data_IF_230785085976
#
_entry.id   IF_230785085976
#
_cell.length_a   1.000
_cell.length_b   1.000
_cell.length_c   1.000
_cell.angle_alpha   90.00
_cell.angle_beta   90.00
_cell.angle_gamma   90.00
#
_symmetry.space_group_name_H-M   'P 1'
#
loop_
_entity.id
_entity.type
_entity.pdbx_description
1 polymer ?
#
# COMPACT_ATOMS: atom_id res chain seq x y z
N UNK A 1 8.42 -30.96 -4.61
CA UNK A 1 8.24 -29.66 -4.63
C UNK A 1 7.14 -28.90 -4.61
N UNK A 2 6.95 -27.69 -4.31
CA UNK A 2 5.43 -27.16 -4.80
C UNK A 2 5.72 -26.09 -5.99
N UNK A 3 4.55 -26.47 -6.73
CA UNK A 3 4.56 -25.48 -7.79
C UNK A 3 4.84 -23.86 -7.83
N UNK A 4 4.76 -23.48 -6.79
CA UNK A 4 5.38 -21.89 -6.59
C UNK A 4 7.02 -22.12 -6.71
N UNK A 5 7.38 -23.23 -5.98
CA UNK A 5 8.78 -23.10 -5.97
C UNK A 5 9.54 -23.47 -7.40
N UNK A 6 9.17 -24.47 -8.15
CA UNK A 6 9.68 -24.40 -9.62
C UNK A 6 9.19 -23.52 -10.32
N UNK A 7 8.14 -22.90 -10.40
CA UNK A 7 7.69 -21.55 -10.67
C UNK A 7 8.57 -20.31 -10.86
N UNK A 8 8.40 -20.52 -9.50
CA UNK A 8 9.99 -19.09 -9.05
C UNK A 8 11.31 -19.25 -9.75
N UNK A 9 11.82 -20.88 -9.37
CA UNK A 9 12.88 -21.24 -9.83
C UNK A 9 13.45 -21.31 -11.45
N UNK A 10 11.99 -21.45 -12.37
CA UNK A 10 12.35 -21.40 -13.50
C UNK A 10 12.11 -19.92 -14.30
N UNK A 11 11.30 -18.99 -13.24
CA UNK A 11 11.05 -17.77 -13.94
C UNK A 11 11.98 -16.94 -13.38
N UNK A 12 12.91 -17.13 -12.49
CA UNK A 12 14.14 -16.37 -12.09
C UNK A 12 15.36 -16.54 -13.61
N UNK A 13 15.18 -18.15 -13.76
CA UNK A 13 16.20 -18.13 -14.62
C UNK A 13 16.02 -18.16 -16.03
N UNK A 14 14.88 -17.75 -16.30
CA UNK A 14 14.36 -17.19 -17.55
C UNK A 14 14.11 -16.31 -18.01
N UNK A 15 13.62 -15.73 -16.75
CA UNK A 15 13.81 -13.53 -16.56
C UNK A 15 15.00 -13.31 -16.95
N UNK A 16 16.59 -13.87 -16.42
CA UNK A 16 17.41 -13.09 -16.72
C UNK A 16 17.81 -13.70 -17.87
N UNK A 17 16.94 -14.39 -19.82
CA UNK A 17 17.60 -14.63 -20.51
C UNK A 17 16.95 -13.65 -21.20
N UNK A 18 15.49 -13.51 -20.85
CA UNK A 18 14.69 -12.70 -21.46
C UNK A 18 14.24 -11.21 -21.15
N UNK A 19 14.66 -10.82 -20.45
CA UNK A 19 15.09 -9.38 -19.80
C UNK A 19 15.36 -8.19 -20.73
N UNK A 20 16.58 -8.43 -21.53
CA UNK A 20 16.95 -7.40 -22.13
C UNK A 20 15.72 -7.37 -23.50
N UNK A 21 15.37 -8.49 -24.06
CA UNK A 21 14.02 -8.65 -25.07
C UNK A 21 13.36 -7.84 -24.55
N UNK A 22 13.01 -7.92 -23.42
CA UNK A 22 11.60 -7.21 -22.98
C UNK A 22 11.99 -5.72 -22.36
N UNK A 23 13.56 -5.29 -22.80
CA UNK A 23 13.53 -3.85 -22.04
C UNK A 23 13.40 -4.13 -20.50
N UNK A 24 13.62 -4.76 -20.16
CA UNK A 24 13.40 -5.16 -18.32
C UNK A 24 14.48 -5.47 -17.68
N UNK A 25 14.53 -5.07 -16.39
CA UNK A 25 15.72 -5.72 -15.28
C UNK A 25 15.36 -7.41 -15.09
N UNK A 26 16.07 -8.32 -15.14
CA UNK A 26 15.88 -9.69 -15.06
C UNK A 26 15.11 -10.28 -13.53
N UNK A 27 15.11 -8.99 -12.21
CA UNK A 27 13.98 -9.05 -11.50
C UNK A 27 12.58 -8.86 -11.63
N UNK A 28 12.65 -7.89 -12.69
CA UNK A 28 11.34 -7.29 -13.13
C UNK A 28 10.71 -8.33 -14.15
N UNK A 29 11.60 -8.72 -14.99
CA UNK A 29 11.04 -10.17 -15.85
C UNK A 29 10.67 -11.44 -15.24
N UNK A 30 11.26 -11.81 -14.31
CA UNK A 30 10.69 -13.02 -13.42
C UNK A 30 9.57 -12.51 -12.61
N UNK A 31 9.19 -11.27 -11.93
CA UNK A 31 7.93 -10.66 -11.79
C UNK A 31 7.09 -10.84 -12.76
N UNK A 32 7.17 -10.37 -13.89
CA UNK A 32 5.92 -10.44 -14.82
C UNK A 32 5.43 -11.93 -14.96
N UNK A 33 6.43 -12.91 -15.21
CA UNK A 33 6.39 -14.29 -15.48
C UNK A 33 5.48 -14.48 -14.24
N UNK A 34 5.72 -14.87 -13.12
CA UNK A 34 5.22 -15.30 -12.28
C UNK A 34 3.50 -14.44 -12.20
N UNK A 35 3.54 -13.25 -12.50
CA UNK A 35 2.41 -12.64 -12.43
C UNK A 35 1.03 -13.06 -13.67
N UNK A 36 2.10 -13.57 -14.49
CA UNK A 36 1.90 -14.22 -15.86
C UNK A 36 0.79 -15.23 -15.73
N UNK A 37 1.73 -16.49 -15.24
CA UNK A 37 1.40 -17.96 -14.54
C UNK A 37 0.52 -18.03 -13.60
N UNK A 38 0.22 -16.80 -12.41
CA UNK A 38 -0.92 -16.93 -11.74
C UNK A 38 -2.41 -16.23 -12.21
N UNK A 39 -2.10 -15.32 -13.18
CA UNK A 39 -3.41 -14.67 -13.88
C UNK A 39 -3.79 -15.63 -14.74
N UNK A 40 -3.39 -16.12 -15.67
CA UNK A 40 -3.60 -17.05 -16.67
C UNK A 40 -4.31 -18.28 -15.52
N UNK A 41 -3.62 -18.89 -14.12
CA UNK A 41 -4.39 -20.21 -13.70
C UNK A 41 -5.74 -19.45 -13.40
N UNK A 42 -5.58 -17.98 -12.38
CA UNK A 42 -7.00 -17.76 -11.76
C UNK A 42 -8.33 -17.42 -12.96
N UNK A 43 -7.38 -16.86 -14.29
CA UNK A 43 -8.80 -16.83 -15.19
C UNK A 43 -9.52 -17.59 -15.63
N UNK A 44 -9.14 -19.33 -15.73
CA UNK A 44 -9.58 -20.07 -15.81
C UNK A 44 -10.12 -20.80 -14.81
N UNK A 45 -10.01 -20.54 -13.61
CA UNK A 45 -10.05 -20.92 -12.34
C UNK A 45 -11.65 -20.20 -11.88
N UNK A 46 -11.77 -19.31 -12.28
CA UNK A 46 -12.64 -17.99 -12.53
C UNK A 46 -14.23 -18.38 -13.71
N UNK A 47 -13.53 -19.29 -14.88
CA UNK A 47 -14.26 -19.23 -15.96
C UNK A 47 -15.41 -20.32 -15.61
N UNK A 48 -16.70 -19.54 -14.42
CA UNK A 48 -18.00 -20.12 -13.68
C UNK A 48 -19.17 -20.66 -15.45
N UNK A 49 -19.96 -21.26 -15.06
CA UNK A 49 -20.98 -21.35 -15.44
C UNK A 49 -22.30 -20.74 -15.94
N UNK A 50 -22.06 -18.93 -15.67
CA UNK A 50 -22.59 -18.06 -15.53
C UNK A 50 -22.93 -17.44 -17.36
N UNK A 51 -21.59 -18.16 -17.91
CA UNK A 51 -21.67 -17.57 -19.75
C UNK A 51 -22.25 -18.84 -20.22
N UNK A 52 -23.20 -19.49 -20.14
CA UNK A 52 -24.17 -21.00 -20.41
C UNK A 52 -25.31 -20.57 -20.46
N UNK A 53 -25.79 -19.54 -19.81
CA UNK A 53 -27.49 -19.04 -20.08
C UNK A 53 -27.65 -18.31 -21.40
N UNK A 54 -28.47 -19.27 -22.23
CA UNK A 54 -29.26 -18.33 -23.65
C UNK A 54 -28.06 -19.25 -24.48
N UNK A 55 -27.45 -20.05 -24.82
CA UNK A 55 -26.95 -20.45 -25.56
C UNK A 55 -27.06 -21.54 -26.05
N UNK A 56 -27.19 -21.62 -27.49
CA UNK A 56 -27.67 -22.87 -28.46
C UNK A 56 -26.75 -23.89 -27.84
N UNK A 57 -27.50 -25.15 -28.19
CA UNK A 57 -26.78 -26.49 -28.28
C UNK A 57 -25.54 -26.66 -28.78
N UNK A 58 -25.47 -25.95 -29.81
CA UNK A 58 -24.47 -26.14 -31.21
C UNK A 58 -23.60 -24.96 -30.48
N UNK A 59 -23.82 -23.76 -29.84
CA UNK A 59 -22.52 -22.96 -29.29
C UNK A 59 -22.40 -23.77 -28.22
N UNK A 60 -22.99 -23.99 -27.27
CA UNK A 60 -22.57 -24.95 -26.35
C UNK A 60 -21.31 -25.90 -26.67
N UNK A 61 -21.42 -26.64 -27.31
CA UNK A 61 -20.75 -28.01 -28.28
C UNK A 61 -19.34 -27.20 -28.64
N UNK A 62 -19.66 -26.11 -29.46
CA UNK A 62 -18.43 -25.49 -30.06
C UNK A 62 -17.64 -24.78 -28.89
N UNK A 63 -18.24 -24.28 -27.88
CA UNK A 63 -17.75 -23.68 -26.57
C UNK A 63 -17.09 -24.86 -25.97
N UNK A 64 -17.79 -25.81 -25.75
CA UNK A 64 -16.69 -27.41 -25.21
C UNK A 64 -15.95 -27.86 -25.82
N UNK A 65 -15.49 -27.79 -27.48
CA UNK A 65 -15.05 -28.31 -28.47
C UNK A 65 -13.71 -27.51 -28.43
N UNK A 66 -13.46 -25.87 -28.00
CA UNK A 66 -13.13 -24.85 -27.61
C UNK A 66 -12.41 -25.35 -26.75
N UNK A 67 -12.61 -24.96 -25.56
CA UNK A 67 -12.31 -25.38 -24.38
C UNK A 67 -11.31 -26.88 -24.13
N UNK A 68 -11.81 -27.65 -24.57
CA UNK A 68 -10.96 -29.16 -25.29
C UNK A 68 -9.82 -28.70 -25.67
N UNK A 69 -9.46 -27.77 -26.83
CA UNK A 69 -8.71 -28.16 -27.43
C UNK A 69 -7.30 -26.65 -26.99
N UNK A 70 -7.94 -25.73 -25.90
CA UNK A 70 -7.09 -24.81 -25.11
C UNK A 70 -6.20 -25.80 -23.93
N UNK A 71 -7.07 -26.97 -23.24
CA UNK A 71 -7.19 -27.83 -22.65
C UNK A 71 -5.63 -28.55 -22.78
N UNK A 72 -5.88 -29.30 -23.87
CA UNK A 72 -4.68 -30.02 -25.01
C UNK A 72 -3.68 -28.89 -24.99
N UNK A 73 -3.76 -27.60 -25.98
CA UNK A 73 -2.40 -27.12 -26.15
C UNK A 73 -1.94 -26.58 -24.73
N UNK A 74 -2.21 -26.38 -23.46
CA UNK A 74 -1.86 -26.05 -22.17
C UNK A 74 -1.47 -27.45 -22.11
N UNK A 75 -1.76 -28.31 -21.99
CA UNK A 75 -0.92 -29.84 -21.24
C UNK A 75 0.00 -30.03 -22.43
N UNK A 76 0.03 -29.83 -23.71
CA UNK A 76 1.40 -29.38 -24.42
C UNK A 76 2.75 -28.98 -24.65
N UNK A 77 2.14 -27.49 -24.17
CA UNK A 77 3.35 -26.43 -23.57
C UNK A 77 3.35 -26.60 -21.82
N UNK A 78 2.61 -27.20 -21.14
CA UNK A 78 3.24 -27.40 -20.04
C UNK A 78 4.51 -28.50 -20.27
N UNK A 79 4.27 -29.47 -20.98
CA UNK A 79 5.27 -30.59 -20.94
C UNK A 79 6.28 -30.76 -21.59
N UNK A 80 6.14 -29.30 -22.61
CA UNK A 80 7.42 -29.37 -23.32
C UNK A 80 8.33 -28.27 -22.31
N UNK A 81 7.60 -27.26 -21.58
CA UNK A 81 8.15 -26.49 -20.34
C UNK A 81 8.97 -27.40 -19.71
N UNK A 82 8.22 -28.35 -19.12
CA UNK A 82 8.70 -29.02 -18.33
C UNK A 82 10.05 -30.08 -18.18
N UNK A 83 9.76 -30.06 -19.97
CA UNK A 83 11.22 -31.07 -20.63
C UNK A 83 12.50 -30.06 -20.30
N UNK A 84 12.13 -28.89 -20.66
CA UNK A 84 13.12 -27.49 -20.79
C UNK A 84 14.19 -27.57 -19.34
N UNK A 85 13.10 -27.64 -18.16
CA UNK A 85 13.03 -27.27 -17.02
C UNK A 85 13.88 -28.92 -16.91
N UNK A 86 13.91 -29.89 -17.25
CA UNK A 86 14.82 -30.82 -16.68
C UNK A 86 15.85 -30.86 -17.63
N UNK A 87 16.32 -30.23 -18.27
CA UNK A 87 17.29 -30.12 -19.56
C UNK A 87 17.94 -29.23 -19.40
N UNK A 88 17.93 -28.14 -18.25
CA UNK A 88 18.34 -27.01 -17.68
C UNK A 88 19.55 -27.46 -17.02
N UNK A 89 20.66 -26.30 -16.53
CA UNK A 89 22.18 -26.54 -16.35
C UNK A 89 21.99 -25.19 -14.74
N UNK A 90 22.29 -25.51 -13.72
CA UNK A 90 21.47 -26.95 -12.87
C UNK A 90 20.04 -27.13 -13.40
N UNK A 91 19.68 -28.30 -13.31
CA UNK A 91 18.10 -28.76 -13.63
C UNK A 91 17.15 -28.37 -12.63
N UNK A 92 16.19 -27.77 -12.78
CA UNK A 92 15.08 -27.02 -12.11
C UNK A 92 14.11 -28.50 -11.94
N UNK A 93 14.05 -28.78 -11.07
CA UNK A 93 13.22 -29.91 -10.57
C UNK A 93 11.58 -29.46 -10.49
N UNK A 94 10.79 -30.02 -11.64
CA UNK A 94 9.20 -30.03 -12.15
C UNK A 94 8.49 -30.28 -10.65
N UNK A 95 7.88 -30.10 -10.65
CA UNK A 95 6.57 -30.23 -9.54
C UNK A 95 5.76 -31.55 -9.54
N UNK A 96 5.81 -32.13 -8.42
CA UNK A 96 5.72 -33.25 -8.42
C UNK A 96 4.13 -33.55 -7.97
N UNK A 97 3.15 -33.82 -9.28
CA UNK A 97 1.54 -33.76 -9.27
C UNK A 97 1.16 -35.17 -9.28
N UNK A 98 0.69 -35.50 -8.33
CA UNK A 98 -0.21 -37.02 -8.41
C UNK A 98 0.27 -38.22 -9.70
N UNK A 99 -0.53 -38.77 -10.24
CA UNK A 99 -0.41 -40.12 -11.44
C UNK A 99 0.23 -39.39 -12.21
N UNK A 100 1.32 -40.19 -12.88
CA UNK A 100 2.09 -39.85 -13.97
C UNK A 100 1.46 -40.76 -15.44
N UNK A 101 1.21 -38.99 -15.90
CA UNK A 101 0.85 -39.88 -17.30
C UNK A 101 1.66 -40.60 -18.36
N UNK A 102 0.83 -41.91 -18.71
CA UNK A 102 2.22 -42.56 -19.11
C UNK A 102 2.54 -42.20 -20.47
N UNK A 103 2.10 -41.39 -21.43
CA UNK A 103 2.25 -40.88 -22.64
C UNK A 103 3.48 -39.59 -22.74
N UNK A 104 3.68 -39.25 -21.61
CA UNK A 104 4.32 -37.97 -21.53
C UNK A 104 5.67 -38.35 -20.53
N UNK A 105 5.21 -39.32 -19.62
CA UNK A 105 5.89 -39.46 -18.41
C UNK A 105 6.21 -38.71 -17.14
N UNK A 106 5.49 -37.81 -17.27
CA UNK A 106 5.11 -36.07 -16.66
C UNK A 106 4.13 -36.70 -15.88
N UNK A 107 3.90 -36.04 -14.25
CA UNK A 107 2.89 -35.78 -13.20
C UNK A 107 2.38 -34.42 -13.72
N UNK A 108 1.48 -33.85 -14.59
CA UNK A 108 1.19 -33.16 -15.16
C UNK A 108 0.12 -32.33 -14.05
N UNK A 109 0.29 -30.93 -13.60
CA UNK A 109 -0.85 -30.10 -13.03
C UNK A 109 -1.72 -30.29 -13.00
N UNK A 110 -3.00 -29.86 -12.11
CA UNK A 110 -4.67 -29.48 -13.00
C UNK A 110 -4.67 -28.74 -14.19
N UNK A 111 -5.79 -28.92 -14.91
CA UNK A 111 -5.97 -28.19 -16.12
C UNK A 111 -5.93 -26.73 -15.81
N UNK A 112 -5.82 -26.41 -14.83
CA UNK A 112 -6.17 -24.40 -14.74
C UNK A 112 -4.39 -23.69 -14.53
N UNK A 113 -3.63 -24.56 -13.71
CA UNK A 113 -2.47 -24.77 -13.31
C UNK A 113 -1.57 -24.84 -14.61
N UNK A 114 -1.88 -25.89 -15.86
CA UNK A 114 -1.70 -26.04 -16.92
C UNK A 114 -1.38 -24.97 -17.98
N UNK A 115 -2.72 -23.90 -17.52
CA UNK A 115 -2.57 -22.61 -18.04
C UNK A 115 -1.91 -21.20 -17.95
N UNK A 116 -1.32 -21.62 -16.74
CA UNK A 116 -0.59 -20.73 -16.34
C UNK A 116 0.79 -20.95 -16.94
N UNK A 117 1.02 -22.60 -16.91
CA UNK A 117 2.38 -22.62 -17.46
C UNK A 117 2.96 -22.30 -19.27
N UNK A 118 1.24 -22.91 -19.70
CA UNK A 118 1.26 -22.22 -21.10
C UNK A 118 1.83 -20.49 -21.40
N UNK A 119 1.04 -20.14 -20.53
CA UNK A 119 1.15 -18.49 -20.74
C UNK A 119 2.03 -18.24 -20.93
N UNK A 120 3.11 -18.75 -19.81
CA UNK A 120 4.99 -18.43 -19.83
C UNK A 120 5.57 -19.00 -20.68
N UNK A 121 5.11 -19.97 -21.16
CA UNK A 121 5.90 -20.82 -22.56
C UNK A 121 5.66 -20.60 -23.23
N UNK A 122 4.74 -19.52 -23.91
CA UNK A 122 4.11 -18.96 -25.20
C UNK A 122 4.84 -17.42 -25.25
N UNK A 123 4.89 -17.08 -24.05
CA UNK A 123 5.52 -15.34 -23.92
C UNK A 123 7.44 -15.77 -24.09
N UNK A 124 7.60 -16.63 -23.42
CA UNK A 124 9.15 -16.61 -23.61
C UNK A 124 9.61 -17.35 -24.90
N UNK A 125 8.66 -18.08 -25.51
CA UNK A 125 8.71 -18.76 -27.20
C UNK A 125 8.93 -17.60 -28.13
N UNK A 126 7.83 -16.63 -27.32
CA UNK A 126 8.15 -15.76 -28.78
C UNK A 126 8.92 -13.95 -28.41
N UNK A 127 9.07 -14.33 -26.73
CA UNK A 127 10.58 -13.42 -27.01
C UNK A 127 11.58 -13.68 -27.59
N UNK A 128 12.03 -15.11 -27.50
CA UNK A 128 13.26 -15.79 -27.47
C UNK A 128 13.02 -15.57 -29.58
N UNK A 129 12.29 -15.65 -30.02
CA UNK A 129 12.09 -15.95 -31.43
C UNK A 129 11.98 -14.66 -32.07
N UNK A 130 11.85 -13.33 -31.20
CA UNK A 130 11.66 -11.97 -31.47
C UNK A 130 10.33 -11.61 -32.14
N UNK A 131 9.36 -12.44 -31.80
CA UNK A 131 8.00 -12.24 -32.21
C UNK A 131 6.97 -11.36 -31.31
N UNK A 132 6.36 -11.07 -31.32
CA UNK A 132 5.22 -10.25 -30.91
C UNK A 132 4.48 -10.75 -29.42
N UNK A 133 4.56 -10.46 -28.24
CA UNK A 133 4.68 -11.33 -27.38
C UNK A 133 2.61 -11.31 -27.27
N UNK A 134 2.15 -12.29 -26.78
CA UNK A 134 0.97 -12.49 -26.35
C UNK A 134 0.21 -11.73 -25.99
N UNK A 135 -0.51 -11.53 -26.36
CA UNK A 135 -1.90 -10.24 -25.99
C UNK A 135 -1.86 -10.13 -24.01
N UNK A 136 -1.46 -10.97 -23.35
CA UNK A 136 -1.71 -11.09 -21.92
C UNK A 136 -0.45 -10.86 -21.11
N UNK A 137 0.51 -11.06 -21.96
CA UNK A 137 1.48 -10.86 -21.81
C UNK A 137 1.98 -8.97 -21.77
N UNK A 138 1.84 -8.32 -22.93
CA UNK A 138 1.60 -7.48 -23.06
C UNK A 138 0.76 -6.23 -22.44
N UNK A 139 -0.56 -6.61 -21.83
CA UNK A 139 -1.28 -6.81 -20.94
C UNK A 139 -0.63 -6.44 -19.22
N UNK A 140 0.14 -7.34 -18.82
CA UNK A 140 0.89 -7.41 -17.47
C UNK A 140 1.98 -6.48 -17.95
N UNK A 141 2.90 -6.70 -19.04
CA UNK A 141 4.03 -5.79 -18.97
C UNK A 141 3.29 -4.34 -19.05
N UNK A 142 2.43 -3.44 -19.70
CA UNK A 142 2.07 -2.49 -19.61
C UNK A 142 1.78 -1.69 -18.21
N UNK A 143 0.92 -2.96 -17.64
CA UNK A 143 0.71 -2.29 -16.53
C UNK A 143 1.88 -2.26 -15.27
N UNK A 144 2.77 -3.47 -15.40
CA UNK A 144 3.86 -3.62 -14.47
C UNK A 144 4.65 -1.87 -14.78
N UNK A 145 4.76 -1.85 -16.29
CA UNK A 145 5.70 -0.40 -16.38
C UNK A 145 5.00 0.77 -16.43
N UNK A 146 3.37 0.92 -16.22
CA UNK A 146 2.53 1.70 -15.67
C UNK A 146 2.71 1.89 -14.51
N UNK A 147 3.13 1.00 -13.58
CA UNK A 147 3.23 0.66 -12.12
C UNK A 147 4.56 1.19 -12.02
N UNK A 148 5.35 0.85 -12.46
CA UNK A 148 7.26 1.33 -12.55
C UNK A 148 7.37 2.85 -13.01
N UNK A 149 6.64 3.32 -13.58
CA UNK A 149 6.81 5.02 -13.99
C UNK A 149 5.94 5.81 -13.71
N UNK A 150 4.88 5.33 -11.84
CA UNK A 150 4.42 6.16 -11.11
C UNK A 150 5.15 7.10 -10.52
N UNK A 151 5.00 8.65 -10.57
CA UNK A 151 5.63 9.45 -9.47
C UNK A 151 5.98 8.95 -8.01
N UNK A 152 6.28 9.26 -7.04
CA UNK A 152 6.22 9.10 -5.82
C UNK A 152 5.38 9.70 -4.99
N UNK A 153 5.11 10.80 -5.21
CA UNK A 153 3.41 11.44 -4.83
C UNK A 153 2.16 11.02 -5.17
N UNK A 154 2.94 10.33 -6.75
CA UNK A 154 1.34 9.89 -7.24
C UNK A 154 1.44 8.47 -6.54
N UNK A 155 2.23 7.19 -5.96
CA UNK A 155 2.42 6.35 -5.02
C UNK A 155 1.80 6.92 -3.77
N UNK A 156 2.47 7.70 -2.95
CA UNK A 156 1.72 8.85 -1.91
C UNK A 156 0.54 8.71 -1.88
N UNK A 157 0.03 9.94 -3.03
CA UNK A 157 -1.93 10.24 -3.42
C UNK A 157 -2.39 8.66 -3.48
N UNK A 158 -1.88 7.56 -4.04
CA UNK A 158 -2.64 6.25 -4.00
C UNK A 158 -2.74 5.72 -2.71
N UNK A 159 -1.45 5.48 -2.04
CA UNK A 159 -1.84 5.35 -0.55
C UNK A 159 -2.43 5.64 0.41
N UNK A 160 -2.84 7.08 0.18
CA UNK A 160 -3.58 7.60 1.30
C UNK A 160 -5.08 7.61 0.83
N UNK A 161 -5.47 7.54 -0.46
CA UNK A 161 -6.44 7.32 -1.29
C UNK A 161 -7.03 5.64 -0.87
N UNK A 162 -6.10 4.93 -0.45
CA UNK A 162 -6.39 3.20 -0.24
C UNK A 162 -6.32 3.39 1.47
N UNK A 163 -5.84 4.12 2.53
CA UNK A 163 -5.79 3.93 3.61
C UNK A 163 -5.68 5.45 4.59
N UNK A 164 -7.53 5.92 4.37
CA UNK A 164 -7.61 7.17 4.78
C UNK A 164 -7.13 7.27 6.26
N UNK A 165 -7.77 6.24 6.87
CA UNK A 165 -6.85 6.41 8.73
C UNK A 165 -5.32 6.53 8.91
N UNK A 166 -4.67 6.52 7.46
CA UNK A 166 -2.91 7.49 7.96
C UNK A 166 -3.19 8.70 8.40
N UNK A 167 -4.41 10.02 7.95
CA UNK A 167 -4.38 11.17 8.86
C UNK A 167 -4.29 10.50 10.06
N UNK A 168 -4.87 10.11 11.03
CA UNK A 168 -4.99 9.65 12.08
C UNK A 168 -3.52 8.95 12.72
N UNK A 169 -3.13 8.38 12.06
CA UNK A 169 -1.83 8.00 12.51
C UNK A 169 -0.76 8.82 11.87
N UNK A 170 -0.87 9.50 11.08
CA UNK A 170 0.34 10.96 11.37
C UNK A 170 0.10 11.78 11.96
N UNK A 171 -1.24 12.50 12.39
CA UNK A 171 -1.91 13.04 13.83
C UNK A 171 -1.51 12.95 15.19
N UNK A 172 -1.41 11.54 15.62
CA UNK A 172 -1.25 11.03 16.24
C UNK A 172 -0.82 9.89 16.60
N UNK A 173 -0.23 9.76 18.15
CA UNK A 173 0.82 8.10 18.49
C UNK A 173 0.21 6.81 18.55
N UNK A 174 -1.44 7.00 17.95
CA UNK A 174 -2.43 5.95 18.56
C UNK A 174 -1.51 4.48 18.50
N UNK A 175 -2.67 3.62 19.17
CA UNK A 175 -1.85 2.37 19.75
C UNK A 175 -2.47 1.15 17.89
N UNK A 176 -1.47 0.35 18.23
CA UNK A 176 -1.44 -0.15 16.65
C UNK A 176 -2.29 -2.09 17.62
N UNK A 177 -3.26 -1.61 18.05
CA UNK A 177 -3.41 -3.24 18.93
C UNK A 177 -4.94 -3.53 17.98
N UNK A 178 -5.70 -3.26 17.40
CA UNK A 178 -6.53 -3.29 16.42
C UNK A 178 -6.74 -3.78 15.41
N UNK A 179 -7.62 -4.87 14.86
CA UNK A 179 -7.24 -5.60 13.55
C UNK A 179 -7.21 -4.12 12.31
N UNK A 180 -7.71 -3.52 12.80
CA UNK A 180 -7.34 -2.28 11.32
C UNK A 180 -6.24 -1.68 11.38
N UNK A 181 -5.31 -1.38 12.19
CA UNK A 181 -4.05 -0.99 12.72
C UNK A 181 -2.95 -2.08 12.36
N UNK A 182 -3.45 -3.24 12.04
CA UNK A 182 -2.79 -4.67 11.36
C UNK A 182 -2.92 -4.32 9.99
N UNK A 183 -3.78 -4.12 9.20
CA UNK A 183 -4.47 -4.08 8.44
C UNK A 183 -3.38 -2.74 7.77
N UNK A 184 -3.82 -1.69 8.45
CA UNK A 184 -2.90 0.00 7.72
C UNK A 184 -1.24 -0.41 7.55
N UNK A 185 -1.12 -1.49 8.64
CA UNK A 185 0.32 -1.79 8.63
C UNK A 185 1.06 -2.70 7.47
N UNK A 186 0.15 -3.80 7.06
CA UNK A 186 0.58 -4.49 5.94
C UNK A 186 0.60 -3.47 4.37
N UNK A 187 -0.80 -2.39 4.40
CA UNK A 187 -0.60 -1.75 3.22
C UNK A 187 0.41 -0.50 3.38
N UNK A 188 1.12 -0.07 4.58
CA UNK A 188 2.04 0.94 4.81
C UNK A 188 3.39 -0.22 3.80
N UNK A 189 3.82 -1.25 4.55
CA UNK A 189 4.70 -2.17 4.10
C UNK A 189 4.78 -2.08 2.80
N UNK A 190 3.38 -2.89 2.70
CA UNK A 190 3.61 -2.53 0.62
C UNK A 190 3.99 -1.86 -0.09
N UNK A 191 3.30 0.13 0.49
CA UNK A 191 3.54 1.09 -0.06
C UNK A 191 5.18 1.75 0.17
N UNK A 192 5.95 1.24 1.34
CA UNK A 192 7.44 1.49 1.62
C UNK A 192 8.34 0.48 0.23
N UNK A 193 7.78 -0.58 0.35
CA UNK A 193 8.40 -1.70 -0.84
C UNK A 193 8.20 -0.84 -2.10
N UNK A 194 7.31 -0.23 -2.19
CA UNK A 194 7.04 0.46 -4.15
C UNK A 194 7.95 1.60 -3.72
N UNK A 195 7.97 2.46 -3.02
CA UNK A 195 9.09 3.58 -2.53
C UNK A 195 10.24 3.04 -2.80
N UNK A 196 10.77 2.12 -2.03
CA UNK A 196 12.08 1.76 -2.30
C UNK A 196 12.81 1.54 -3.96
N UNK A 197 12.51 1.43 -4.36
CA UNK A 197 12.43 1.15 -5.77
C UNK A 197 12.52 2.02 -6.59
N UNK A 198 12.45 3.19 -6.17
CA UNK A 198 12.05 4.50 -7.17
C UNK A 198 12.80 5.62 -6.52
N UNK A 199 14.17 5.51 -5.89
CA UNK A 199 15.15 6.97 -5.88
C UNK A 199 14.37 8.16 -5.47
N UNK A 200 13.24 7.75 -4.76
CA UNK A 200 12.47 8.72 -3.73
C UNK A 200 13.87 10.02 -3.13
N UNK A 201 12.91 11.43 -2.74
CA UNK A 201 13.46 12.10 -1.70
C UNK A 201 13.70 11.23 -0.69
N UNK A 202 14.92 11.96 -0.41
CA UNK A 202 15.34 11.21 0.91
C UNK A 202 14.75 11.26 2.21
N UNK A 203 13.71 11.58 2.95
CA UNK A 203 13.07 11.87 4.02
C UNK A 203 11.78 10.37 4.08
N UNK A 204 11.48 10.61 2.42
CA UNK A 204 10.29 9.29 2.52
C UNK A 204 10.97 7.86 2.39
N UNK A 205 12.23 7.85 1.63
CA UNK A 205 12.98 6.31 2.04
C UNK A 205 13.50 6.50 3.41
N UNK A 206 14.45 7.15 3.97
CA UNK A 206 14.17 6.87 5.68
C UNK A 206 13.49 6.56 6.58
N UNK A 207 12.62 7.13 6.08
CA UNK A 207 11.08 6.78 6.72
C UNK A 207 10.67 4.77 6.68
N UNK A 208 10.90 4.71 4.90
CA UNK A 208 10.29 3.67 4.90
C UNK A 208 11.45 2.60 5.12
N UNK A 209 12.33 2.89 5.17
CA UNK A 209 13.55 1.87 5.89
C UNK A 209 13.77 1.73 7.34
N UNK A 210 13.31 3.12 7.88
CA UNK A 210 13.09 2.62 9.32
C UNK A 210 12.00 1.72 10.03
N UNK A 211 11.05 2.09 9.02
CA UNK A 211 9.86 1.32 9.34
C UNK A 211 9.97 -0.08 9.15
N UNK A 212 10.25 -0.61 8.37
CA UNK A 212 11.42 -2.33 7.98
C UNK A 212 11.77 -2.41 9.20
N UNK A 213 13.21 -1.71 9.76
CA UNK A 213 13.60 -2.51 10.12
C UNK A 213 12.82 -2.21 11.69
N UNK A 214 12.12 -1.22 11.71
CA UNK A 214 11.56 -1.57 13.51
C UNK A 214 10.32 -2.81 13.66
N UNK A 215 9.87 -3.18 11.98
CA UNK A 215 8.79 -4.11 12.04
C UNK A 215 9.03 -5.32 12.34
N UNK A 216 10.79 -5.65 12.81
CA UNK A 216 10.79 -7.08 13.34
C UNK A 216 11.50 -6.60 14.98
N UNK A 217 11.25 -5.62 15.48
CA UNK A 217 11.42 -5.91 17.29
C UNK A 217 10.32 -5.07 17.51
N UNK A 218 9.34 -4.68 16.73
CA UNK A 218 7.93 -4.14 18.00
C UNK A 218 8.00 -3.05 18.60
N UNK A 219 7.24 -2.35 20.03
CA UNK A 219 7.41 -1.60 20.63
C UNK A 219 6.99 -0.45 20.02
N UNK A 220 7.51 0.80 20.98
CA UNK A 220 8.17 1.79 20.80
C UNK A 220 8.24 2.63 19.21
N UNK A 221 9.68 2.16 19.57
CA UNK A 221 10.48 2.09 17.99
C UNK A 221 9.37 1.54 16.56
N UNK A 222 8.91 0.82 16.70
CA UNK A 222 7.63 0.51 15.50
C UNK A 222 6.59 1.39 15.51
N UNK A 223 6.29 2.01 16.67
CA UNK A 223 4.69 2.98 16.76
C UNK A 223 5.35 4.02 16.27
N UNK A 224 6.90 4.83 16.68
CA UNK A 224 7.27 5.66 15.77
C UNK A 224 7.76 5.50 14.26
N UNK A 225 8.18 4.84 13.98
CA UNK A 225 8.46 4.57 12.71
C UNK A 225 7.64 4.40 11.46
N UNK A 226 6.44 3.91 12.26
CA UNK A 226 4.80 3.94 11.22
C UNK A 226 4.28 4.89 11.59
N UNK A 227 4.28 6.11 12.32
CA UNK A 227 3.62 6.92 12.22
C UNK A 227 4.95 7.66 11.55
N UNK A 228 6.18 7.95 11.20
CA UNK A 228 6.90 8.59 10.41
C UNK A 228 6.57 8.41 9.10
N UNK A 229 6.54 6.96 8.73
CA UNK A 229 6.20 6.71 7.36
C UNK A 229 4.93 7.23 6.81
N UNK A 230 3.97 7.41 8.00
CA UNK A 230 2.77 7.94 7.43
C UNK A 230 2.44 9.59 7.43
N UNK A 231 3.22 10.34 8.46
CA UNK A 231 3.76 11.49 8.07
C UNK A 231 4.54 11.53 6.53
N UNK A 232 5.06 10.96 6.36
CA UNK A 232 6.28 10.99 4.97
C UNK A 232 5.34 10.87 3.85
N UNK A 233 4.60 10.21 4.11
CA UNK A 233 3.03 9.61 2.79
C UNK A 233 2.04 10.41 2.74
N UNK A 234 1.86 11.14 3.46
CA UNK A 234 0.82 12.40 3.87
C UNK A 234 1.65 13.14 3.34
N UNK A 235 2.69 13.87 3.70
CA UNK A 235 3.56 15.32 3.02
C UNK A 235 3.80 15.01 1.41
N UNK A 236 3.95 13.93 1.07
CA UNK A 236 4.75 13.21 -0.31
C UNK A 236 3.29 13.39 -0.98
N UNK A 237 2.29 13.52 -0.57
CA UNK A 237 0.67 13.33 -1.27
C UNK A 237 0.32 14.87 -1.61
N UNK A 238 1.18 15.63 -0.91
CA UNK A 238 0.99 17.18 -1.22
C UNK A 238 -0.33 17.69 -0.25
N UNK A 239 0.00 17.08 1.19
CA UNK A 239 -1.36 17.76 2.03
C UNK A 239 -1.02 18.68 3.06
N UNK A 240 -1.90 19.59 2.91
CA UNK A 240 -1.46 20.80 4.11
C UNK A 240 -1.63 20.44 5.20
N UNK A 241 -1.45 21.27 6.32
CA UNK A 241 -1.65 21.27 7.88
C UNK A 241 -2.04 22.63 7.81
N UNK A 242 -2.88 22.59 9.19
CA UNK A 242 -3.59 23.35 10.10
C UNK A 242 -2.67 24.18 10.77
N UNK A 243 -2.17 25.65 10.61
CA UNK A 243 -1.27 26.36 11.10
C UNK A 243 -1.69 26.63 12.59
N UNK A 244 -2.67 26.23 12.92
CA UNK A 244 -3.38 26.94 14.14
C UNK A 244 -3.01 25.44 15.32
N UNK A 245 -3.21 23.94 14.89
CA UNK A 245 -2.97 22.94 15.60
C UNK A 245 -1.62 22.09 14.72
N UNK A 246 -1.43 22.38 14.03
CA UNK A 246 -0.26 21.45 13.20
C UNK A 246 -0.51 20.21 12.22
N UNK A 247 -1.58 19.80 12.67
CA UNK A 247 -2.22 18.66 12.10
C UNK A 247 -2.71 18.77 10.27
N UNK A 248 -2.50 17.60 10.10
CA UNK A 248 -2.67 17.76 8.63
C UNK A 248 -4.55 17.72 8.61
N UNK A 249 -4.84 18.31 7.38
CA UNK A 249 -6.15 18.48 7.21
C UNK A 249 -6.22 18.02 5.93
N UNK A 250 -7.65 17.51 5.32
CA UNK A 250 -8.34 17.42 4.00
C UNK A 250 -7.92 18.61 3.55
N UNK A 251 -8.44 18.46 2.26
CA UNK A 251 -8.27 19.44 0.92
C UNK A 251 -9.40 20.62 1.26
N UNK A 252 -10.42 20.48 2.10
CA UNK A 252 -11.67 20.79 1.95
C UNK A 252 -11.42 21.81 3.31
N UNK A 253 -10.21 21.43 4.04
CA UNK A 253 -10.00 22.39 5.27
C UNK A 253 -10.72 22.57 6.26
N UNK A 254 -12.23 21.14 6.45
CA UNK A 254 -12.56 21.18 7.47
C UNK A 254 -12.24 19.80 8.31
N UNK A 255 -11.38 19.97 9.80
CA UNK A 255 -11.50 19.28 10.45
C UNK A 255 -11.69 20.00 12.19
N UNK A 256 -12.28 18.64 13.01
CA UNK A 256 -11.95 19.19 14.30
C UNK A 256 -10.64 19.32 14.91
N UNK A 257 -10.38 20.89 15.16
CA UNK A 257 -8.88 21.72 15.54
C UNK A 257 -9.57 21.55 16.83
N UNK A 258 -8.29 20.78 17.36
CA UNK A 258 -7.89 20.85 19.00
C UNK A 258 -7.74 22.08 19.26
N UNK A 259 -7.27 23.15 18.48
CA UNK A 259 -6.96 24.43 19.03
C UNK A 259 -7.88 25.25 19.39
N UNK A 260 -8.85 25.30 18.76
CA UNK A 260 -9.87 26.06 18.73
C UNK A 260 -11.24 26.45 19.90
N UNK A 261 -10.98 25.19 20.22
CA UNK A 261 -11.32 25.47 22.05
C UNK A 261 -10.50 25.92 23.20
N UNK A 262 -9.68 25.16 22.78
CA UNK A 262 -8.37 26.50 24.04
C UNK A 262 -8.12 27.92 23.24
N UNK A 263 -7.92 28.16 22.39
CA UNK A 263 -8.09 29.69 21.66
C UNK A 263 -9.39 30.52 22.42
N UNK A 264 -10.39 29.75 22.25
CA UNK A 264 -11.42 30.64 23.19
C UNK A 264 -11.78 30.80 24.35
N UNK A 265 -10.75 30.14 25.06
CA UNK A 265 -10.84 29.86 26.51
C UNK A 265 -9.30 30.80 26.95
N UNK A 266 -8.53 31.27 25.99
CA UNK A 266 -7.44 32.51 26.13
C UNK A 266 -7.51 33.97 27.14
N UNK A 267 -8.63 33.80 27.03
CA UNK A 267 -9.02 35.63 28.12
C UNK A 267 -9.51 34.74 28.88
N UNK A 268 -9.88 34.19 29.40
CA UNK A 268 -10.44 33.62 30.62
C UNK A 268 -8.82 32.70 31.87
N UNK A 269 -7.96 32.03 30.45
CA UNK A 269 -6.38 31.91 30.94
C UNK A 269 -5.73 33.19 31.22
N UNK A 270 -6.01 34.25 30.72
CA UNK A 270 -5.21 35.50 31.16
C UNK A 270 -5.27 36.02 32.40
N UNK A 271 -6.67 35.99 32.61
CA UNK A 271 -7.23 36.63 33.98
C UNK A 271 -6.98 35.36 35.24
N UNK A 272 -6.42 34.23 35.35
CA UNK A 272 -6.07 33.32 36.19
C UNK A 272 -6.23 32.31 35.74
N UNK A 273 -6.32 31.25 36.33
CA UNK A 273 -6.58 30.27 36.50
C UNK A 273 -7.87 30.25 36.53
N UNK A 274 -8.22 28.95 34.99
CA UNK A 274 -9.95 28.88 34.92
C UNK A 274 -10.68 27.99 36.10
N UNK A 275 -11.91 27.92 35.94
CA UNK A 275 -12.31 27.02 36.65
C UNK A 275 -12.63 25.85 36.32
N UNK A 276 -12.67 25.00 37.64
CA UNK A 276 -12.97 23.38 37.24
C UNK A 276 -13.50 22.96 36.14
N UNK A 277 -14.99 23.10 36.00
CA UNK A 277 -16.06 22.52 34.64
C UNK A 277 -15.03 22.96 33.12
N UNK A 278 -14.43 24.78 32.99
CA UNK A 278 -13.53 24.64 32.04
C UNK A 278 -12.35 24.17 32.25
N UNK A 279 -11.32 23.59 33.01
CA UNK A 279 -10.35 22.83 33.02
C UNK A 279 -11.23 21.43 32.70
N UNK A 280 -11.77 20.88 32.81
CA UNK A 280 -12.17 19.30 32.24
C UNK A 280 -12.64 19.29 31.00
N UNK A 281 -13.40 20.65 30.68
CA UNK A 281 -13.60 20.64 29.08
C UNK A 281 -12.41 21.15 28.16
N UNK A 282 -11.57 21.49 29.01
CA UNK A 282 -10.19 21.83 27.42
C UNK A 282 -9.51 20.93 27.71
N UNK A 283 -9.33 19.73 29.17
CA UNK A 283 -8.31 18.70 28.96
C UNK A 283 -8.22 18.05 27.63
N UNK A 284 -9.30 17.40 27.10
CA UNK A 284 -9.09 16.71 25.97
C UNK A 284 -8.18 17.13 25.01
N UNK A 285 -8.67 18.84 24.66
CA UNK A 285 -7.66 19.44 23.74
C UNK A 285 -6.42 19.48 23.99
N UNK A 286 -6.46 19.92 25.14
CA UNK A 286 -4.85 20.32 25.51
C UNK A 286 -4.00 18.27 25.36
N UNK A 287 -4.09 17.72 25.91
CA UNK A 287 -3.83 16.07 25.53
C UNK A 287 -3.94 16.10 24.23
N UNK A 288 -4.98 16.45 23.18
CA UNK A 288 -4.62 16.24 21.74
C UNK A 288 -3.58 17.22 21.00
N UNK A 289 -4.06 18.61 21.48
CA UNK A 289 -2.15 19.31 21.12
C UNK A 289 -1.03 19.15 21.47
N UNK A 290 -0.78 18.63 22.32
CA UNK A 290 0.45 18.02 23.40
C UNK A 290 0.67 17.10 22.69
N UNK A 291 0.11 16.07 21.56
CA UNK A 291 0.59 15.03 21.06
C UNK A 291 0.52 15.22 19.20
N UNK A 292 0.07 16.85 19.32
CA UNK A 292 0.20 16.72 17.76
C UNK A 292 1.34 17.10 17.39
N UNK A 293 2.03 16.19 15.90
CA UNK A 293 3.52 16.30 15.80
C UNK A 293 4.24 17.42 15.19
N UNK A 294 3.77 18.75 14.94
CA UNK A 294 3.97 19.35 14.25
C UNK A 294 3.47 21.00 15.00
N UNK A 295 3.04 20.80 15.98
CA UNK A 295 2.42 21.91 17.02
C UNK A 295 4.27 22.51 17.72
N UNK A 296 4.21 23.84 17.99
CA UNK A 296 5.17 24.10 18.07
C UNK A 296 6.03 23.34 19.14
N UNK A 297 7.27 22.50 19.39
CA UNK A 297 7.74 22.43 20.26
C UNK A 297 7.85 23.23 22.08
N UNK A 298 7.70 24.37 22.40
CA UNK A 298 7.91 25.61 23.30
C UNK A 298 6.29 25.76 23.47
N UNK A 299 5.42 25.60 22.51
CA UNK A 299 3.81 25.23 23.01
C UNK A 299 3.17 23.71 23.07
N UNK A 300 3.74 22.64 23.04
CA UNK A 300 3.51 21.71 23.55
C UNK A 300 3.98 21.61 25.06
N UNK A 301 5.50 22.19 25.24
CA UNK A 301 5.73 21.83 26.78
C UNK A 301 5.18 22.92 27.79
N UNK A 302 4.61 23.64 27.25
CA UNK A 302 3.61 24.39 27.83
C UNK A 302 2.57 23.88 28.24
N UNK A 303 1.70 22.95 27.39
CA UNK A 303 0.41 22.35 27.41
C UNK A 303 0.70 21.05 28.00
N UNK A 304 1.90 20.70 28.13
CA UNK A 304 2.26 19.51 29.27
C UNK A 304 2.24 19.95 30.55
N UNK A 305 2.77 21.22 30.59
CA UNK A 305 3.39 21.96 32.42
C UNK A 305 2.07 22.64 32.48
N UNK A 306 0.88 23.01 31.78
CA UNK A 306 -0.15 23.60 32.30
C UNK A 306 -1.11 22.77 32.62
N UNK A 307 -1.35 21.66 32.27
CA UNK A 307 -2.19 20.20 32.83
C UNK A 307 -1.84 19.90 34.37
N UNK A 308 -1.25 20.68 35.00
CA UNK A 308 -0.90 20.57 36.84
C UNK A 308 -0.87 21.82 37.32
N UNK A 309 -1.95 22.66 37.33
CA UNK A 309 -2.20 23.15 38.35
C UNK A 309 -1.23 25.00 38.23
N UNK A 310 0.20 24.87 37.62
CA UNK A 310 0.51 26.35 37.55
C UNK A 310 0.81 26.68 35.76
N UNK A 311 0.60 27.95 35.68
CA UNK A 311 0.98 28.78 34.14
C UNK A 311 0.14 28.51 33.11
N UNK A 312 -1.29 28.68 33.71
CA UNK A 312 -2.37 29.05 32.99
C UNK A 312 -2.39 30.63 32.02
N UNK A 313 -1.70 31.27 32.48
CA UNK A 313 -2.10 32.68 32.21
C UNK A 313 -0.18 32.34 31.15
N UNK A 314 0.45 31.75 31.53
CA UNK A 314 1.81 31.61 30.83
C UNK A 314 1.32 31.26 29.40
N UNK A 315 0.97 29.90 29.18
CA UNK A 315 0.43 29.33 28.21
C UNK A 315 -0.54 30.43 27.24
N UNK A 316 -1.64 30.49 28.03
CA UNK A 316 -2.60 31.84 27.13
C UNK A 316 -1.70 33.05 26.54
N UNK A 317 -0.54 33.98 27.26
CA UNK A 317 0.47 34.24 26.50
C UNK A 317 0.92 33.75 25.19
N UNK A 318 1.80 32.37 25.22
CA UNK A 318 2.33 31.86 24.62
C UNK A 318 1.49 31.29 22.97
N UNK A 319 0.16 31.34 23.43
CA UNK A 319 -1.18 30.55 22.28
C UNK A 319 -1.32 31.66 21.95
N UNK A 320 -1.65 33.25 22.40
CA UNK A 320 -1.50 34.14 21.97
C UNK A 320 -0.47 34.81 21.12
N UNK A 321 0.44 34.83 21.02
CA UNK A 321 1.48 35.32 20.57
C UNK A 321 1.81 34.04 18.97
N UNK A 322 1.40 32.67 19.40
CA UNK A 322 1.67 32.14 18.41
C UNK A 322 0.45 32.28 16.86
N UNK A 323 -1.23 32.76 17.58
CA UNK A 323 -2.04 32.83 16.60
C UNK A 323 -1.65 34.29 15.79
N UNK A 324 -1.02 35.30 16.68
CA UNK A 324 -0.80 36.81 16.07
C UNK A 324 0.76 36.47 15.34
N UNK A 325 1.60 35.47 15.69
CA UNK A 325 2.46 35.00 14.56
C UNK A 325 2.00 34.57 13.28
N UNK A 326 1.11 33.44 13.29
CA UNK A 326 0.64 32.71 12.25
C UNK A 326 -0.68 33.42 11.61
N UNK A 327 -1.14 34.71 11.88
CA UNK A 327 -2.19 36.16 11.29
C UNK A 327 -3.28 35.42 11.26
N UNK A 328 -3.74 34.54 12.71
CA UNK A 328 -4.82 33.95 12.61
C UNK A 328 -5.67 34.82 13.71
N UNK A 329 -7.01 34.96 13.82
CA UNK A 329 -7.70 35.68 14.78
C UNK A 329 -7.92 34.75 15.85
N UNK A 330 -7.90 35.40 17.14
CA UNK A 330 -8.54 34.10 18.28
C UNK A 330 -10.04 34.45 17.78
N UNK A 331 -10.50 33.02 18.09
CA UNK A 331 -11.42 32.89 17.80
C UNK A 331 -12.16 33.65 19.47
N UNK A 332 -13.61 34.93 18.16
CA UNK A 332 -14.11 35.34 19.05
C UNK A 332 -15.29 34.64 19.84
N UNK A 333 -15.36 34.84 20.78
CA UNK A 333 -16.63 34.56 21.96
C UNK A 333 -18.02 34.92 20.67
N UNK A 334 -18.39 34.18 20.27
CA UNK A 334 -19.80 34.17 19.65
C UNK A 334 -20.09 32.62 19.61
N UNK A 335 -21.34 32.07 20.23
CA UNK A 335 -22.08 31.11 19.65
C UNK A 335 -22.61 31.39 18.52
N UNK A 336 -22.10 30.14 17.81
CA UNK A 336 -22.91 30.32 16.33
C UNK A 336 -24.42 29.96 16.45
N UNK A 337 -25.25 30.56 16.46
CA UNK A 337 -26.48 30.38 16.30
C UNK A 337 -26.79 29.80 14.84
N UNK A 338 -27.23 28.29 14.98
CA UNK A 338 -27.52 27.74 14.04
C UNK A 338 -28.80 28.39 13.13
N UNK A 339 -28.70 28.48 12.17
CA UNK A 339 -30.18 29.06 11.24
C UNK A 339 -31.26 28.05 11.12
N UNK A 340 -32.23 28.20 11.97
CA UNK A 340 -33.41 27.65 12.36
C UNK A 340 -34.32 27.52 10.56
#
# INVERSE_FOLDING_TARGET
MSCDTSARAYCTHIGHQIAPILGMAPPEARAVLLELHELATTRVEAATPAQRSGRTTAQNRLAAARARAEDAAAAEATTALFAEMRSMQPPIPVPSHGEIDPATGLALPKPAAQHGWRAVYETVQAARAGRELPDLAREIIGAFRARSTSTPDAVARAALARMPSLWTTANTTASVGSADAVAETQDLAATAAQLDRRGVAAELREAAVAFREAMQGGGVAFRMARRNLAIAVVTAAGVDRCLACGRYVELDGAHTCPAEPVAAAIPVMEKGTPDRLTQEALAPHLHALSQAPFFPEPLREAVRNSSWQRGWGKLARQLRAHYEQIGQPLPSRAPSKAPA
#
